data_IF_778558872620
#
_entry.id   IF_778558872620
#
_cell.length_a   1.000
_cell.length_b   1.000
_cell.length_c   1.000
_cell.angle_alpha   90.00
_cell.angle_beta   90.00
_cell.angle_gamma   90.00
#
_symmetry.space_group_name_H-M   'P 1'
#
loop_
_entity.id
_entity.type
_entity.pdbx_description
1 polymer ?
#
# COMPACT_ATOMS: atom_id res chain seq x y z
N UNK A 1 -28.94 12.77 40.26
CA UNK A 1 -28.61 12.38 39.06
C UNK A 1 -28.05 10.89 39.06
N UNK A 2 -27.85 9.94 38.79
CA UNK A 2 -27.35 8.64 38.42
C UNK A 2 -26.22 9.04 37.49
N UNK A 3 -25.22 9.28 37.55
CA UNK A 3 -24.02 9.31 36.63
C UNK A 3 -23.70 7.95 36.32
N UNK A 4 -24.23 8.21 34.80
CA UNK A 4 -23.32 6.66 34.19
C UNK A 4 -21.90 6.57 34.30
N UNK A 5 -21.94 5.38 35.08
CA UNK A 5 -20.64 4.79 35.43
C UNK A 5 -19.98 3.71 34.09
N UNK A 6 -19.29 4.15 32.93
CA UNK A 6 -19.12 2.84 31.69
C UNK A 6 -18.50 1.60 32.40
N UNK A 7 -18.90 0.83 31.69
CA UNK A 7 -18.49 -0.89 32.17
C UNK A 7 -17.07 -0.94 31.43
N UNK A 8 -16.54 -1.29 32.58
CA UNK A 8 -14.83 -1.10 32.49
C UNK A 8 -14.85 -2.75 31.91
N UNK A 9 -13.69 -2.61 30.69
CA UNK A 9 -13.82 -3.91 30.20
C UNK A 9 -12.92 -4.81 30.63
N UNK A 10 -12.54 -6.06 30.42
CA UNK A 10 -11.89 -7.02 30.59
C UNK A 10 -10.92 -7.23 30.17
N UNK A 11 -9.58 -7.01 31.19
CA UNK A 11 -8.33 -6.99 30.98
C UNK A 11 -7.87 -8.28 29.79
N UNK A 12 -8.66 -9.37 29.84
CA UNK A 12 -8.20 -10.68 28.87
C UNK A 12 -9.06 -9.97 26.88
N UNK A 13 -9.74 -9.52 27.26
CA UNK A 13 -10.68 -8.63 25.93
C UNK A 13 -9.92 -7.80 25.60
N UNK A 14 -9.27 -7.09 26.34
CA UNK A 14 -8.15 -5.66 25.99
C UNK A 14 -6.88 -6.08 24.98
N UNK A 15 -6.40 -7.65 25.70
CA UNK A 15 -5.17 -8.17 25.42
C UNK A 15 -5.65 -8.47 24.29
N UNK A 16 -6.25 -9.59 23.98
CA UNK A 16 -6.73 -10.16 22.81
C UNK A 16 -7.26 -9.44 21.44
N UNK A 17 -7.83 -8.09 21.64
CA UNK A 17 -7.98 -7.19 20.77
C UNK A 17 -6.55 -6.24 20.49
N UNK A 18 -5.80 -6.12 20.93
CA UNK A 18 -4.56 -5.38 21.24
C UNK A 18 -3.47 -6.52 20.06
N UNK A 19 -3.65 -7.88 20.57
CA UNK A 19 -2.83 -8.57 19.90
C UNK A 19 -2.95 -8.85 18.54
N UNK A 20 -4.82 -9.03 18.08
CA UNK A 20 -5.40 -9.28 16.73
C UNK A 20 -4.94 -7.61 15.61
N UNK A 21 -5.35 -6.39 16.27
CA UNK A 21 -5.19 -5.34 15.84
C UNK A 21 -2.91 -5.64 15.49
N UNK A 22 -2.22 -6.02 16.25
CA UNK A 22 -0.84 -6.48 16.25
C UNK A 22 -0.58 -7.21 14.81
N UNK A 23 -1.36 -7.75 15.13
CA UNK A 23 -1.13 -8.86 14.01
C UNK A 23 -1.71 -8.39 12.42
N UNK A 24 -2.61 -7.98 12.66
CA UNK A 24 -3.18 -7.18 11.13
C UNK A 24 -2.01 -6.13 11.05
N UNK A 25 -1.31 -5.47 11.41
CA UNK A 25 -0.64 -4.13 11.82
C UNK A 25 0.39 -5.01 11.02
N UNK A 26 1.56 -6.60 11.63
CA UNK A 26 2.08 -7.26 11.08
C UNK A 26 1.90 -7.56 9.63
N UNK A 27 0.53 -8.13 9.41
CA UNK A 27 0.38 -8.68 8.41
C UNK A 27 0.36 -7.69 6.95
N UNK A 28 -0.35 -6.49 7.30
CA UNK A 28 -0.53 -5.10 6.45
C UNK A 28 1.29 -4.81 6.06
N UNK A 29 2.37 -4.75 7.30
CA UNK A 29 3.30 -4.43 6.73
C UNK A 29 4.45 -5.34 6.01
N UNK A 30 4.42 -6.50 6.48
CA UNK A 30 5.47 -7.69 6.08
C UNK A 30 4.51 -8.53 4.97
N UNK A 31 3.27 -9.02 5.38
CA UNK A 31 2.82 -9.92 4.25
C UNK A 31 2.56 -9.33 2.75
N UNK A 32 2.55 -7.86 2.70
CA UNK A 32 2.24 -7.54 1.85
C UNK A 32 3.43 -7.25 1.08
N UNK A 33 4.27 -6.73 1.37
CA UNK A 33 5.98 -6.47 1.20
C UNK A 33 6.69 -7.76 1.00
N UNK A 34 6.42 -8.34 1.51
CA UNK A 34 7.57 -9.50 1.30
C UNK A 34 7.20 -10.89 0.88
N UNK A 35 5.61 -10.83 0.66
CA UNK A 35 5.07 -11.96 -0.20
C UNK A 35 4.48 -11.90 -1.68
N UNK A 36 3.28 -10.75 -1.48
CA UNK A 36 3.04 -10.26 -2.37
C UNK A 36 4.19 -9.29 -3.95
N UNK A 37 5.25 -8.78 -3.41
CA UNK A 37 5.87 -7.81 -4.32
C UNK A 37 6.91 -9.05 -4.68
N UNK A 38 7.46 -10.27 -3.97
CA UNK A 38 8.22 -11.32 -5.00
C UNK A 38 7.67 -12.06 -5.92
N UNK A 39 5.81 -12.33 -5.59
CA UNK A 39 4.97 -12.79 -6.91
C UNK A 39 5.26 -12.01 -7.64
N UNK A 40 5.46 -10.61 -7.62
CA UNK A 40 5.37 -9.86 -8.93
C UNK A 40 6.85 -9.33 -9.43
N UNK A 41 7.68 -10.01 -8.99
CA UNK A 41 9.04 -9.92 -9.14
C UNK A 41 9.93 -11.45 -10.18
N UNK A 42 9.14 -12.48 -9.87
CA UNK A 42 8.85 -13.82 -9.94
C UNK A 42 8.45 -13.96 -11.37
N UNK A 43 7.58 -13.14 -11.58
CA UNK A 43 6.82 -13.46 -13.10
C UNK A 43 8.12 -12.64 -14.50
N UNK A 44 8.34 -11.88 -13.86
CA UNK A 44 9.57 -10.58 -15.04
C UNK A 44 11.02 -11.15 -15.27
N UNK A 45 11.05 -12.21 -14.15
CA UNK A 45 12.85 -12.89 -14.77
C UNK A 45 12.70 -13.22 -15.87
N UNK A 46 12.47 -13.36 -16.98
CA UNK A 46 13.25 -14.19 -17.62
C UNK A 46 14.55 -13.85 -17.89
N UNK A 47 15.40 -14.81 -17.70
CA UNK A 47 16.48 -15.31 -17.81
C UNK A 47 16.96 -15.03 -19.16
N UNK A 48 17.23 -13.73 -19.63
CA UNK A 48 18.14 -13.52 -20.67
C UNK A 48 19.91 -12.93 -20.03
N UNK A 49 20.61 -13.86 -20.04
CA UNK A 49 21.99 -13.24 -20.49
C UNK A 49 21.76 -12.35 -21.22
N UNK A 50 22.05 -10.39 -21.11
CA UNK A 50 22.08 -10.10 -22.15
C UNK A 50 23.58 -10.32 -22.35
N UNK A 51 23.98 -9.83 -23.40
CA UNK A 51 25.27 -9.52 -23.70
C UNK A 51 26.00 -7.96 -23.58
N UNK A 52 26.92 -7.95 -22.88
CA UNK A 52 27.23 -6.90 -22.24
C UNK A 52 27.57 -5.99 -23.55
N UNK A 53 26.71 -5.06 -24.23
CA UNK A 53 27.07 -3.75 -24.76
C UNK A 53 27.98 -2.92 -24.31
N UNK A 54 29.06 -2.13 -25.37
CA UNK A 54 29.79 -1.08 -24.47
C UNK A 54 28.75 0.31 -24.51
N UNK A 55 29.67 1.15 -24.22
CA UNK A 55 28.43 2.20 -23.58
C UNK A 55 27.87 2.88 -24.87
N UNK A 56 28.97 3.36 -25.42
CA UNK A 56 28.47 3.63 -27.17
C UNK A 56 27.62 3.32 -27.70
N UNK A 57 27.23 1.86 -28.08
CA UNK A 57 25.91 1.51 -28.54
C UNK A 57 24.50 1.41 -27.78
N UNK A 58 24.49 1.97 -26.51
CA UNK A 58 23.45 2.17 -25.51
C UNK A 58 22.85 3.05 -26.15
N UNK A 59 21.01 3.02 -26.19
CA UNK A 59 20.19 4.25 -26.67
C UNK A 59 20.03 5.24 -25.41
N UNK A 60 21.32 5.64 -25.03
CA UNK A 60 21.66 6.48 -24.33
C UNK A 60 21.76 8.00 -25.15
N UNK A 61 20.79 9.48 -24.49
CA UNK A 61 21.67 10.85 -24.85
C UNK A 61 23.46 10.74 -24.41
N UNK A 62 24.05 11.77 -25.46
CA UNK A 62 25.42 11.92 -25.51
C UNK A 62 25.75 12.52 -24.03
N UNK A 63 24.70 13.28 -23.27
CA UNK A 63 25.31 13.59 -21.79
C UNK A 63 25.04 12.52 -20.74
N UNK A 64 23.92 11.28 -21.17
CA UNK A 64 23.65 10.42 -20.29
C UNK A 64 24.98 9.54 -20.09
N UNK A 65 25.83 9.35 -21.56
CA UNK A 65 26.90 8.35 -21.96
C UNK A 65 28.14 9.12 -21.18
N UNK A 66 28.16 10.31 -21.08
CA UNK A 66 29.28 10.72 -20.46
C UNK A 66 29.04 10.63 -19.03
N UNK A 67 27.98 10.88 -18.32
CA UNK A 67 27.73 10.38 -16.81
C UNK A 67 27.89 9.33 -16.55
N UNK A 68 27.51 8.09 -17.17
CA UNK A 68 27.68 6.97 -17.26
C UNK A 68 29.05 6.65 -17.18
N UNK A 69 30.10 7.03 -18.08
CA UNK A 69 31.56 6.95 -17.90
C UNK A 69 32.16 7.43 -17.19
N UNK A 70 31.33 8.37 -16.43
CA UNK A 70 32.53 9.25 -15.63
C UNK A 70 32.06 8.11 -13.84
N UNK A 71 31.21 7.61 -14.03
CA UNK A 71 30.61 6.88 -12.73
C UNK A 71 31.45 5.39 -12.70
N UNK A 72 31.64 4.94 -14.08
CA UNK A 72 32.84 3.80 -14.01
C UNK A 72 33.67 4.00 -13.79
N UNK A 73 34.73 4.95 -14.13
CA UNK A 73 35.84 5.55 -13.86
C UNK A 73 35.92 5.74 -12.43
N UNK A 74 34.96 6.48 -11.99
CA UNK A 74 34.95 6.24 -10.39
C UNK A 74 35.09 5.10 -9.57
N UNK A 75 34.53 3.85 -10.22
CA UNK A 75 34.23 2.39 -9.85
C UNK A 75 33.08 2.43 -8.93
N UNK A 76 32.32 3.37 -9.50
CA UNK A 76 30.60 3.62 -8.58
C UNK A 76 29.76 2.46 -9.23
N UNK A 77 30.12 2.33 -10.57
CA UNK A 77 29.12 1.29 -11.51
C UNK A 77 29.58 0.42 -12.30
N UNK A 78 29.80 -0.76 -12.53
CA UNK A 78 30.23 -1.74 -13.34
C UNK A 78 29.60 -1.17 -15.18
N UNK A 79 29.86 -1.82 -16.06
CA UNK A 79 29.39 -1.63 -17.50
C UNK A 79 28.14 -2.56 -17.65
N UNK A 80 28.07 -3.65 -16.72
CA UNK A 80 26.86 -4.77 -16.33
C UNK A 80 25.40 -4.15 -16.09
N UNK A 81 25.29 -3.59 -14.86
CA UNK A 81 24.92 -2.72 -14.30
C UNK A 81 24.33 -1.83 -15.23
N UNK A 82 25.08 -0.86 -15.48
CA UNK A 82 24.66 -0.22 -16.39
C UNK A 82 23.85 -0.34 -17.77
N UNK A 83 24.25 -1.64 -18.15
CA UNK A 83 23.48 -1.92 -19.40
C UNK A 83 21.71 -2.38 -19.11
N UNK A 84 21.74 -3.63 -17.49
CA UNK A 84 20.70 -3.71 -17.11
C UNK A 84 19.60 -2.77 -16.52
N UNK A 85 20.05 -1.56 -16.54
CA UNK A 85 19.32 -0.38 -15.66
C UNK A 85 19.13 0.46 -17.05
N UNK A 86 19.65 0.79 -17.87
CA UNK A 86 19.40 1.15 -19.14
C UNK A 86 18.43 -0.17 -20.20
N UNK A 87 18.74 -1.45 -19.87
CA UNK A 87 17.38 -1.93 -20.21
C UNK A 87 15.77 -2.64 -19.68
N UNK A 88 16.17 -1.60 -18.43
CA UNK A 88 14.88 -1.75 -17.33
C UNK A 88 14.15 -0.49 -17.68
N UNK A 89 14.88 0.56 -17.92
CA UNK A 89 14.42 1.63 -18.17
C UNK A 89 13.87 2.29 -19.54
N UNK A 90 14.44 1.72 -20.57
CA UNK A 90 14.04 1.69 -21.77
C UNK A 90 12.29 1.90 -22.21
N UNK A 91 12.09 2.97 -22.93
CA UNK A 91 10.80 3.52 -23.52
C UNK A 91 10.17 2.20 -24.18
N UNK A 92 9.41 1.25 -23.62
CA UNK A 92 8.89 0.16 -24.32
C UNK A 92 7.58 0.60 -24.27
N UNK A 93 6.49 0.02 -25.38
CA UNK A 93 5.31 0.16 -25.24
C UNK A 93 4.12 0.03 -23.87
N UNK A 94 4.98 -1.39 -23.48
CA UNK A 94 4.23 -2.33 -23.19
C UNK A 94 4.67 -2.02 -21.56
N UNK A 95 5.95 -1.33 -21.26
CA UNK A 95 6.05 -1.01 -19.71
C UNK A 95 5.41 -1.46 -18.92
N UNK A 96 4.22 -0.32 -18.60
CA UNK A 96 3.32 -0.32 -17.81
C UNK A 96 1.60 -1.28 -18.17
N UNK A 97 1.50 -2.19 -17.94
CA UNK A 97 -0.03 -2.91 -18.30
C UNK A 97 -0.61 -2.71 -16.94
N UNK A 98 -1.75 -1.89 -17.64
CA UNK A 98 -2.75 -1.10 -16.38
C UNK A 98 -3.54 -2.52 -16.97
N UNK A 99 -3.75 -2.87 -15.46
CA UNK A 99 -5.16 -3.64 -15.25
C UNK A 99 -6.52 -2.83 -14.80
N UNK A 100 -7.41 -2.88 -15.70
CA UNK A 100 -8.95 -2.10 -15.67
C UNK A 100 -9.28 -3.35 -13.97
N UNK A 101 -9.23 -4.53 -13.82
CA UNK A 101 -9.75 -5.29 -12.72
C UNK A 101 -9.37 -4.63 -11.54
N UNK A 102 -8.01 -4.51 -11.62
CA UNK A 102 -7.19 -4.26 -10.41
C UNK A 102 -7.32 -2.63 -9.91
N UNK A 103 -7.89 -2.02 -11.42
CA UNK A 103 -8.77 -0.58 -10.76
C UNK A 103 -10.03 -0.50 -10.33
N UNK A 104 -10.70 -1.12 -10.96
CA UNK A 104 -12.02 -1.51 -10.33
C UNK A 104 -12.60 -2.17 -8.73
N UNK A 105 -11.59 -2.63 -8.71
CA UNK A 105 -11.29 -3.74 -7.70
C UNK A 105 -10.74 -2.78 -6.13
N UNK A 106 -10.29 -1.89 -6.63
CA UNK A 106 -9.84 -0.36 -5.52
C UNK A 106 -10.81 0.39 -5.32
N UNK A 107 -11.24 0.73 -6.45
CA UNK A 107 -12.48 1.68 -6.14
C UNK A 107 -13.59 0.89 -5.50
N UNK A 108 -13.77 -0.21 -5.60
CA UNK A 108 -14.78 -1.71 -5.07
C UNK A 108 -14.56 -1.20 -3.44
N UNK A 109 -13.29 -1.28 -2.88
CA UNK A 109 -12.97 -1.29 -1.67
C UNK A 109 -13.31 -0.11 -1.04
N UNK A 110 -12.43 0.59 -2.07
CA UNK A 110 -13.09 1.86 -1.13
C UNK A 110 -14.24 2.68 -1.13
N UNK A 111 -15.21 2.06 -2.02
CA UNK A 111 -16.79 2.54 -1.92
C UNK A 111 -17.20 1.24 -0.51
N UNK A 112 -16.49 0.21 -0.79
CA UNK A 112 -17.21 -0.22 0.72
C UNK A 112 -16.76 0.00 1.53
N UNK A 113 -15.90 0.52 2.09
CA UNK A 113 -15.11 1.38 3.16
C UNK A 113 -16.08 2.04 3.48
N UNK A 114 -16.35 2.91 2.98
CA UNK A 114 -17.01 3.88 3.07
C UNK A 114 -18.38 4.02 3.40
N UNK A 115 -19.35 3.14 2.43
CA UNK A 115 -20.29 2.22 3.17
C UNK A 115 -20.24 2.13 4.64
N UNK A 116 -19.55 1.16 4.81
CA UNK A 116 -19.50 0.44 5.89
C UNK A 116 -19.27 1.59 7.06
N UNK A 117 -18.48 2.48 6.70
CA UNK A 117 -18.15 3.72 7.69
C UNK A 117 -19.62 4.68 7.55
N UNK A 118 -19.98 4.94 6.94
CA UNK A 118 -21.59 5.88 7.14
C UNK A 118 -22.65 4.87 7.48
N UNK A 119 -22.87 3.83 7.25
CA UNK A 119 -23.72 3.03 7.69
C UNK A 119 -23.14 2.79 9.91
N UNK A 120 -22.42 2.38 9.95
CA UNK A 120 -21.87 2.12 11.62
C UNK A 120 -22.14 3.92 12.57
N UNK A 121 -21.62 5.00 10.99
CA UNK A 121 -21.71 6.48 11.92
C UNK A 121 -23.43 7.21 11.82
N UNK A 122 -24.34 5.96 11.32
CA UNK A 122 -25.64 6.46 11.00
C UNK A 122 -26.32 5.50 12.53
N UNK A 123 -25.66 4.37 13.24
CA UNK A 123 -26.48 3.79 13.90
C UNK A 123 -25.99 4.35 15.11
N UNK A 124 -25.09 4.81 15.64
CA UNK A 124 -24.43 5.50 16.74
C UNK A 124 -25.17 6.81 17.29
N UNK A 125 -25.18 7.88 15.58
CA UNK A 125 -26.13 8.81 15.86
C UNK A 125 -27.27 8.75 16.05
N UNK A 126 -28.25 7.71 15.97
CA UNK A 126 -29.37 7.39 16.36
C UNK A 126 -29.52 7.20 17.76
N UNK A 127 -28.32 6.31 18.32
CA UNK A 127 -28.11 6.02 20.37
C UNK A 127 -28.06 7.58 20.61
N UNK A 128 -27.14 8.09 20.57
CA UNK A 128 -27.15 9.63 20.70
C UNK A 128 -28.11 10.29 20.71
N UNK A 129 -29.09 10.44 20.00
CA UNK A 129 -30.42 10.93 20.15
C UNK A 129 -31.24 10.69 20.90
N UNK A 130 -31.50 9.12 20.82
CA UNK A 130 -32.28 8.39 22.01
C UNK A 130 -31.37 8.53 23.49
N UNK A 131 -30.53 8.80 23.65
CA UNK A 131 -30.08 9.35 24.85
C UNK A 131 -30.40 10.37 25.62
N UNK A 132 -29.85 11.67 24.66
CA UNK A 132 -30.26 13.21 24.86
C UNK A 132 -31.38 13.75 24.58
N UNK A 133 -32.39 13.14 23.66
CA UNK A 133 -33.72 13.32 23.28
C UNK A 133 -34.43 13.19 24.27
N UNK A 134 -34.99 11.83 24.51
CA UNK A 134 -35.85 11.04 24.64
C UNK A 134 -35.92 10.83 26.42
N UNK A 135 -34.89 11.01 26.94
CA UNK A 135 -35.16 11.51 28.60
C UNK A 135 -35.33 12.72 28.75
N UNK A 136 -35.37 13.39 28.05
CA UNK A 136 -35.77 15.14 28.49
C UNK A 136 -37.57 15.34 27.71
N UNK A 137 -38.35 14.73 27.77
CA UNK A 137 -39.44 14.43 27.35
C UNK A 137 -40.38 14.48 28.90
N UNK A 138 -39.92 13.34 29.38
CA UNK A 138 -40.14 12.74 30.71
C UNK A 138 -40.29 13.91 32.20
N UNK A 139 -39.03 14.67 31.77
CA UNK A 139 -38.99 16.04 32.92
C UNK A 139 -39.83 17.21 32.99
N UNK A 140 -41.24 17.27 31.72
CA UNK A 140 -41.59 18.19 31.40
C UNK A 140 -43.37 18.61 31.67
N UNK A 141 -43.97 16.62 31.68
CA UNK A 141 -45.10 16.52 32.80
C UNK A 141 -44.98 16.44 33.82
#
# INVERSE_FOLDING_TARGET
>A
MTQYEPPKQGLRGQLLDAFIILALLFATLFLTTYVIERQTESETTGTETSETKPLSELALSSAEKQQFQKMINAGIIDLQATNEVVKTNQPTTDKYNFSAISLIATIGIIVLYLAFVYWVSLREYKEVIREKFDSSEVQRT
#
